data_IF_163210212100
#
_entry.id   IF_163210212100
#
_cell.length_a   1.000
_cell.length_b   1.000
_cell.length_c   1.000
_cell.angle_alpha   90.00
_cell.angle_beta   90.00
_cell.angle_gamma   90.00
#
_symmetry.space_group_name_H-M   'P 1'
#
loop_
_entity.id
_entity.type
_entity.pdbx_description
1 polymer ?
#
# COMPACT_ATOMS: atom_id res chain seq x y z
N UNK A 1 25.93 -6.50 -26.67
CA UNK A 1 25.42 -4.64 -27.71
C UNK A 1 23.94 -5.28 -28.13
N UNK A 2 23.43 -6.27 -28.63
CA UNK A 2 21.91 -6.17 -28.76
C UNK A 2 21.27 -6.52 -27.73
N UNK A 3 21.66 -7.30 -26.50
CA UNK A 3 20.86 -7.44 -25.57
C UNK A 3 20.84 -5.98 -24.45
N UNK A 4 21.90 -5.47 -24.29
CA UNK A 4 22.28 -3.93 -23.68
C UNK A 4 21.12 -3.02 -24.19
N UNK A 5 20.91 -3.03 -25.23
CA UNK A 5 20.07 -2.06 -25.69
C UNK A 5 18.55 -2.74 -25.46
N UNK A 6 18.06 -3.79 -25.44
CA UNK A 6 16.95 -4.25 -25.22
C UNK A 6 16.49 -3.75 -23.75
N UNK A 7 17.27 -4.25 -22.62
CA UNK A 7 17.67 -3.72 -21.31
C UNK A 7 17.09 -2.08 -20.98
N UNK A 8 18.40 -1.39 -21.52
CA UNK A 8 18.09 -0.10 -21.92
C UNK A 8 16.70 0.67 -22.14
N UNK A 9 16.04 0.07 -23.52
CA UNK A 9 14.94 0.13 -23.87
C UNK A 9 13.86 0.00 -23.00
N UNK A 10 13.67 -1.18 -22.16
CA UNK A 10 12.79 -1.75 -21.25
C UNK A 10 13.33 -0.80 -19.78
N UNK A 11 14.37 -0.48 -19.34
CA UNK A 11 14.46 0.30 -18.58
C UNK A 11 13.81 2.08 -18.60
N UNK A 12 13.71 2.20 -20.04
CA UNK A 12 13.40 3.67 -20.50
C UNK A 12 11.64 4.02 -20.58
N UNK A 13 11.29 2.58 -20.77
CA UNK A 13 9.74 2.21 -20.95
C UNK A 13 9.02 2.56 -19.44
N UNK A 14 9.76 2.47 -18.47
CA UNK A 14 9.32 2.56 -17.10
C UNK A 14 8.87 3.52 -16.94
N UNK A 15 9.23 5.09 -18.03
CA UNK A 15 9.55 6.34 -17.33
C UNK A 15 7.70 7.36 -17.86
N UNK A 16 6.90 6.35 -18.66
CA UNK A 16 5.87 6.70 -18.89
C UNK A 16 4.19 5.95 -18.69
N UNK A 17 3.85 6.07 -17.55
CA UNK A 17 2.26 5.83 -17.26
C UNK A 17 2.38 5.47 -15.69
N UNK A 18 1.25 6.21 -14.99
CA UNK A 18 1.20 5.97 -13.31
C UNK A 18 1.11 4.38 -13.41
N UNK A 19 2.11 3.70 -12.82
CA UNK A 19 1.85 2.23 -12.37
C UNK A 19 2.54 2.39 -10.69
N UNK A 20 1.92 2.19 -9.68
CA UNK A 20 1.81 2.58 -8.59
C UNK A 20 1.02 1.93 -7.59
N UNK A 21 1.55 0.96 -6.53
CA UNK A 21 0.14 0.55 -5.61
C UNK A 21 1.41 -0.35 -4.04
N UNK A 22 0.87 -0.81 -3.07
CA UNK A 22 0.70 -1.11 -1.76
C UNK A 22 2.17 -1.96 -1.47
N UNK A 23 3.78 -1.20 -1.04
CA UNK A 23 4.69 -1.63 -1.25
C UNK A 23 5.60 -2.39 -0.75
N UNK A 24 5.37 -2.51 0.02
CA UNK A 24 6.61 -3.75 1.13
C UNK A 24 5.96 -5.03 1.71
N UNK A 25 4.60 -5.30 1.78
CA UNK A 25 4.36 -6.49 2.21
C UNK A 25 3.63 -6.71 3.38
N UNK A 26 3.44 -5.53 4.15
CA UNK A 26 2.75 -5.20 5.56
C UNK A 26 0.74 -4.93 5.43
N UNK A 27 0.37 -5.24 6.21
CA UNK A 27 -1.19 -5.35 6.30
C UNK A 27 -1.45 -3.64 6.45
N UNK A 28 -1.01 -3.18 5.74
CA UNK A 28 -1.13 -1.62 5.73
C UNK A 28 -1.68 -1.09 4.39
N UNK A 29 -3.00 -0.64 4.24
CA UNK A 29 -3.74 -0.76 3.03
C UNK A 29 -4.27 0.29 2.76
N UNK A 30 -4.95 0.82 1.51
CA UNK A 30 -6.03 2.46 1.29
C UNK A 30 -7.06 2.11 0.80
N UNK A 31 -8.18 3.03 1.11
CA UNK A 31 -9.38 3.06 0.81
C UNK A 31 -9.65 3.35 -0.73
N UNK A 32 -10.70 3.56 -0.97
CA UNK A 32 -10.63 3.51 -2.44
C UNK A 32 -10.68 5.74 -2.55
N UNK A 33 -10.69 6.24 -1.35
CA UNK A 33 -11.19 7.23 -1.47
C UNK A 33 -9.36 8.66 -0.84
N UNK A 34 -9.32 9.52 -1.81
CA UNK A 34 -8.13 10.35 -1.12
C UNK A 34 -8.58 11.68 -0.45
N UNK A 35 -8.05 11.51 0.60
CA UNK A 35 -8.57 12.47 1.62
C UNK A 35 -7.82 13.67 1.37
N UNK A 36 -6.57 13.78 1.02
CA UNK A 36 -6.07 14.58 1.02
C UNK A 36 -5.80 15.68 -0.44
N UNK A 37 -5.68 16.72 -0.30
CA UNK A 37 -5.92 17.70 -1.84
C UNK A 37 -4.53 17.47 -2.78
N UNK A 38 -3.47 17.96 -2.17
CA UNK A 38 -2.06 17.88 -2.88
C UNK A 38 -1.33 17.11 -2.10
N UNK A 39 -1.20 17.04 -1.13
CA UNK A 39 -0.26 15.53 -0.55
C UNK A 39 -0.26 15.73 0.93
N UNK A 40 0.50 14.21 1.28
CA UNK A 40 0.02 13.51 2.50
C UNK A 40 1.37 12.88 2.90
N UNK A 41 1.56 13.05 4.52
CA UNK A 41 2.21 12.32 5.16
C UNK A 41 1.67 10.97 6.09
N UNK A 42 2.25 9.80 5.83
CA UNK A 42 1.50 8.62 6.74
C UNK A 42 2.39 8.14 7.42
N UNK A 43 2.29 7.81 8.75
CA UNK A 43 3.15 6.64 9.54
C UNK A 43 2.29 5.62 10.08
N UNK A 44 2.69 4.51 10.27
CA UNK A 44 2.38 3.38 10.36
C UNK A 44 3.15 2.28 11.56
N UNK A 45 2.19 1.25 12.86
CA UNK A 45 2.76 0.26 13.19
C UNK A 45 2.20 -0.72 12.65
N UNK A 46 2.15 -1.66 12.44
CA UNK A 46 2.19 -3.04 12.02
C UNK A 46 2.48 -3.63 13.60
N UNK A 47 1.61 -5.23 13.21
CA UNK A 47 1.27 -6.54 13.71
C UNK A 47 1.37 -7.38 12.76
N UNK A 48 2.27 -8.01 11.65
CA UNK A 48 2.07 -8.38 10.67
C UNK A 48 2.01 -10.26 10.35
N UNK A 49 1.46 -10.84 11.64
CA UNK A 49 1.50 -12.25 11.90
C UNK A 49 2.11 -12.92 12.27
N UNK A 50 2.74 -14.28 11.69
CA UNK A 50 2.88 -15.60 12.20
C UNK A 50 4.49 -15.29 11.74
N UNK A 51 6.03 -14.98 12.90
CA UNK A 51 6.96 -14.55 12.53
C UNK A 51 7.52 -13.24 12.38
N UNK A 52 6.41 -12.07 12.52
CA UNK A 52 6.74 -10.95 13.06
C UNK A 52 6.65 -10.14 13.79
N UNK A 53 7.54 -9.55 14.69
CA UNK A 53 7.35 -9.08 15.69
C UNK A 53 6.23 -7.49 15.84
N UNK A 54 7.02 -7.09 14.91
CA UNK A 54 6.98 -5.61 14.73
C UNK A 54 7.02 -5.10 13.07
N UNK A 55 6.53 -4.31 12.23
CA UNK A 55 6.71 -3.25 11.40
C UNK A 55 6.08 -1.80 11.79
N UNK A 56 7.11 -1.16 10.79
CA UNK A 56 6.97 0.50 10.91
C UNK A 56 6.93 0.77 9.34
N UNK A 57 6.21 1.60 9.05
CA UNK A 57 6.27 2.65 7.83
C UNK A 57 6.22 4.08 8.11
N UNK A 58 6.59 4.54 7.14
CA UNK A 58 6.44 6.32 6.27
C UNK A 58 6.02 6.13 5.28
N UNK A 59 4.78 6.87 5.01
CA UNK A 59 4.64 7.30 3.46
C UNK A 59 4.63 8.71 2.99
N UNK A 60 5.13 8.93 1.98
CA UNK A 60 4.53 10.56 1.69
C UNK A 60 3.81 10.09 -0.06
N UNK A 61 2.39 10.67 0.30
CA UNK A 61 1.97 10.86 -1.04
C UNK A 61 1.78 12.00 -1.86
N UNK A 62 1.49 12.08 -3.05
CA UNK A 62 0.97 13.55 -3.60
C UNK A 62 -0.28 13.10 -4.63
N UNK A 63 -1.36 14.06 -4.77
CA UNK A 63 -2.16 14.03 -5.45
C UNK A 63 -2.10 14.40 -7.37
N UNK A 64 -2.30 13.98 -7.77
CA UNK A 64 -2.93 14.26 -9.44
C UNK A 64 -4.42 14.66 -9.56
N UNK A 65 -4.55 14.93 -10.83
CA UNK A 65 -6.02 15.35 -11.16
C UNK A 65 -6.95 14.01 -11.39
N UNK A 66 -6.09 12.67 -12.02
CA UNK A 66 -6.74 11.73 -12.02
C UNK A 66 -6.54 10.14 -11.57
N UNK A 67 -5.03 10.34 -10.55
CA UNK A 67 -5.09 9.81 -9.68
C UNK A 67 -4.21 10.23 -8.47
N UNK A 68 -3.31 9.34 -7.80
CA UNK A 68 -2.96 9.62 -6.73
C UNK A 68 -1.29 8.33 -6.69
N UNK A 69 -0.21 9.22 -6.07
CA UNK A 69 1.25 8.20 -5.89
C UNK A 69 1.82 8.17 -4.81
N UNK A 70 2.51 7.78 -4.37
CA UNK A 70 3.40 8.13 -3.22
C UNK A 70 4.62 7.20 -2.83
N UNK A 71 5.83 7.17 -2.10
CA UNK A 71 6.92 6.45 -1.72
C UNK A 71 6.29 6.05 -0.39
N UNK A 72 6.83 4.69 -0.06
CA UNK A 72 6.97 4.05 0.96
C UNK A 72 8.45 3.68 1.62
N UNK A 73 8.94 3.92 2.54
CA UNK A 73 9.61 3.40 3.34
C UNK A 73 9.54 3.07 4.84
N UNK A 74 10.18 1.51 5.20
CA UNK A 74 9.51 0.94 6.63
C UNK A 74 10.59 -0.24 6.94
N UNK A 75 10.33 -0.55 7.90
CA UNK A 75 11.30 -1.38 8.89
C UNK A 75 10.52 -2.64 9.08
N UNK A 76 11.00 -3.95 9.00
CA UNK A 76 10.10 -5.20 9.54
C UNK A 76 10.96 -5.94 10.26
N UNK A 77 10.45 -5.95 11.67
CA UNK A 77 11.21 -6.70 12.81
C UNK A 77 10.67 -8.18 12.72
N UNK A 78 12.03 -9.62 12.33
CA UNK A 78 10.83 -10.49 12.61
C UNK A 78 11.06 -10.74 14.40
N UNK A 79 10.20 -12.13 14.23
CA UNK A 79 10.33 -12.40 15.44
C UNK A 79 11.51 -13.90 15.60
N UNK A 80 12.23 -13.90 16.95
CA UNK A 80 14.03 -14.79 17.01
C UNK A 80 15.15 -14.11 16.97
N UNK A 81 16.26 -14.36 16.80
CA UNK A 81 17.47 -13.71 16.50
C UNK A 81 17.61 -13.90 14.45
N UNK A 82 17.03 -13.17 14.11
CA UNK A 82 16.85 -12.64 12.43
C UNK A 82 17.21 -11.71 12.36
N UNK A 83 17.90 -11.20 11.03
CA UNK A 83 17.83 -9.72 10.61
C UNK A 83 16.31 -9.14 10.38
N UNK A 84 16.64 -8.20 10.56
CA UNK A 84 15.58 -7.59 10.37
C UNK A 84 15.09 -6.87 8.82
N UNK A 85 14.33 -6.44 8.05
CA UNK A 85 13.93 -6.22 6.82
C UNK A 85 14.10 -4.24 6.37
N UNK A 86 14.67 -4.40 5.24
CA UNK A 86 14.59 -3.09 5.52
C UNK A 86 13.47 -2.87 3.72
N UNK A 87 12.47 -2.00 4.06
CA UNK A 87 11.58 -1.67 2.51
C UNK A 87 11.97 -0.36 2.25
N UNK A 88 11.62 -0.11 0.66
CA UNK A 88 11.31 0.83 0.08
C UNK A 88 10.37 0.47 -0.74
N UNK A 89 9.95 1.69 -1.62
CA UNK A 89 8.83 1.47 -2.82
C UNK A 89 8.24 2.36 -3.51
N UNK A 90 7.60 2.22 -4.24
CA UNK A 90 6.54 3.44 -5.07
C UNK A 90 5.43 2.83 -5.29
N UNK A 91 4.07 3.56 -4.81
CA UNK A 91 2.93 3.23 -4.66
C UNK A 91 1.78 4.71 -5.32
N UNK A 92 0.79 4.09 -5.46
CA UNK A 92 -0.56 5.01 -5.87
C UNK A 92 -1.69 4.29 -6.05
N UNK A 93 -2.66 5.18 -6.84
CA UNK A 93 -4.32 5.05 -6.69
C UNK A 93 -4.78 5.46 -7.76
N UNK A 94 -5.00 5.14 -8.78
CA UNK A 94 -6.53 5.26 -9.44
C UNK A 94 -7.65 5.58 -9.45
N UNK A 95 -8.39 5.77 -9.78
CA UNK A 95 -10.01 5.98 -9.24
C UNK A 95 -10.77 5.39 -10.68
N UNK A 96 -11.47 3.89 -10.52
CA UNK A 96 -11.85 3.42 -11.69
C UNK A 96 -13.40 3.58 -11.77
N UNK A 97 -14.06 3.77 -10.34
CA UNK A 97 -15.79 4.05 -10.38
C UNK A 97 -16.01 4.94 -9.26
N UNK A 98 -17.00 5.59 -9.37
CA UNK A 98 -17.73 6.23 -8.47
C UNK A 98 -18.99 5.32 -7.59
N UNK A 99 -19.44 5.42 -6.77
CA UNK A 99 -20.73 4.72 -6.28
C UNK A 99 -21.75 5.93 -6.86
N UNK A 100 -22.97 5.03 -7.06
CA UNK A 100 -24.16 5.25 -8.19
C UNK A 100 -25.19 5.28 -6.73
N UNK A 101 -26.67 4.78 -7.77
CA UNK A 101 -27.70 4.15 -7.11
C UNK A 101 -27.35 2.56 -7.32
N UNK A 102 -27.14 1.77 -8.06
CA UNK A 102 -27.11 0.67 -8.39
C UNK A 102 -25.73 0.02 -7.89
N UNK A 103 -24.96 1.19 -7.63
CA UNK A 103 -23.22 0.52 -7.13
C UNK A 103 -22.84 1.18 -6.22
N UNK A 104 -23.07 0.81 -4.98
CA UNK A 104 -23.00 1.48 -3.85
C UNK A 104 -21.80 1.91 -3.13
N UNK A 105 -20.82 1.58 -3.83
CA UNK A 105 -19.30 1.47 -3.61
C UNK A 105 -18.76 2.84 -4.25
N UNK A 106 -17.50 2.91 -3.32
CA UNK A 106 -16.23 3.82 -4.85
C UNK A 106 -15.42 2.42 -4.92
N UNK A 107 -14.78 2.74 -6.33
CA UNK A 107 -14.02 1.67 -6.37
C UNK A 107 -12.61 2.48 -7.24
N UNK A 108 -11.33 1.60 -6.48
CA UNK A 108 -10.05 2.41 -7.24
C UNK A 108 -8.88 1.23 -7.46
N UNK A 109 -8.10 1.19 -8.45
CA UNK A 109 -7.27 0.50 -9.10
C UNK A 109 -5.81 0.70 -8.44
N UNK A 110 -4.71 0.08 -7.62
CA UNK A 110 -3.77 -0.19 -7.17
C UNK A 110 -2.56 -0.90 -8.13
N UNK A 111 -1.64 -0.39 -8.53
CA UNK A 111 -1.06 -1.63 -9.34
C UNK A 111 0.67 -1.10 -9.71
N UNK A 112 1.76 -1.57 -8.49
CA UNK A 112 3.35 -0.46 -8.11
C UNK A 112 4.01 -1.55 -8.34
N UNK A 113 5.04 -1.14 -7.24
CA UNK A 113 6.72 -1.72 -7.33
C UNK A 113 7.23 -1.42 -5.96
N UNK A 114 7.59 -2.88 -4.90
CA UNK A 114 8.57 -2.64 -3.91
C UNK A 114 10.54 -3.24 -3.95
N UNK A 115 11.09 -2.95 -2.93
CA UNK A 115 12.10 -3.71 -2.83
C UNK A 115 12.27 -3.95 -1.38
N UNK A 116 12.83 -5.05 -1.19
CA UNK A 116 13.35 -5.60 0.48
C UNK A 116 14.54 -5.96 0.21
N UNK A 117 15.26 -5.93 1.68
CA UNK A 117 16.78 -6.45 1.72
C UNK A 117 17.05 -6.96 3.37
N UNK A 118 17.24 -7.85 3.60
CA UNK A 118 18.13 -8.44 4.60
C UNK A 118 19.20 -9.43 4.23
N UNK A 119 19.90 -9.21 5.35
CA UNK A 119 21.38 -9.97 5.23
C UNK A 119 22.11 -9.64 3.88
N UNK A 120 21.91 -8.28 3.35
CA UNK A 120 22.76 -8.27 1.93
C UNK A 120 22.05 -8.74 1.09
N UNK A 121 21.00 -9.71 0.94
CA UNK A 121 20.26 -10.75 -0.10
C UNK A 121 18.90 -9.34 -0.49
N UNK A 122 18.41 -9.76 -1.68
CA UNK A 122 17.34 -8.96 -2.37
C UNK A 122 15.56 -9.43 -2.66
N UNK A 123 14.85 -8.50 -2.23
CA UNK A 123 13.44 -8.83 -2.77
C UNK A 123 13.09 -8.15 -3.56
N UNK A 124 12.03 -8.22 -4.58
CA UNK A 124 11.02 -6.93 -5.32
C UNK A 124 9.54 -7.97 -5.40
N UNK A 125 9.02 -6.45 -4.97
CA UNK A 125 7.40 -7.17 -5.37
C UNK A 125 6.73 -6.56 -6.43
N UNK A 126 5.60 -6.72 -6.68
CA UNK A 126 4.58 -6.18 -7.80
C UNK A 126 3.24 -6.12 -7.27
N UNK A 127 2.64 -5.42 -6.33
CA UNK A 127 1.37 -4.96 -5.94
C UNK A 127 0.22 -4.71 -7.03
N UNK A 128 -0.34 -5.77 -6.56
CA UNK A 128 -1.66 -5.55 -7.29
C UNK A 128 -2.78 -5.56 -7.23
N UNK A 129 -3.78 -4.20 -7.05
CA UNK A 129 -4.75 -4.48 -5.59
C UNK A 129 -5.91 -3.80 -6.21
N UNK A 130 -7.02 -3.60 -5.63
CA UNK A 130 -8.65 -3.16 -5.97
C UNK A 130 -9.14 -2.67 -4.29
N UNK A 131 -9.41 -1.79 -4.28
CA UNK A 131 -10.14 -1.21 -3.21
C UNK A 131 -11.13 -0.97 -3.36
N UNK A 132 -12.27 -1.48 -2.49
CA UNK A 132 -13.93 -0.93 -2.39
C UNK A 132 -14.44 -0.73 -1.69
N UNK A 133 -15.24 0.33 -1.21
CA UNK A 133 -15.33 0.62 0.21
C UNK A 133 -16.53 2.65 -0.31
N UNK A 134 -16.80 3.04 0.90
CA UNK A 134 -17.70 4.35 1.05
C UNK A 134 -17.22 5.03 1.92
N UNK A 135 -17.11 6.42 1.94
CA UNK A 135 -16.72 6.98 2.78
C UNK A 135 -18.36 7.69 3.19
N UNK A 136 -18.52 7.17 4.72
CA UNK A 136 -19.66 8.01 5.58
C UNK A 136 -19.47 9.35 6.26
N UNK A 137 -20.17 10.03 6.31
CA UNK A 137 -19.92 11.32 6.89
C UNK A 137 -20.95 10.95 8.59
N UNK A 138 -20.58 11.19 9.62
CA UNK A 138 -20.57 11.12 10.97
C UNK A 138 -21.98 12.22 11.11
N UNK A 139 -23.75 11.56 11.27
CA UNK A 139 -24.62 13.21 11.64
C UNK A 139 -23.85 14.32 12.63
N UNK A 140 -24.49 15.42 12.10
CA UNK A 140 -23.90 16.93 12.86
C UNK A 140 -22.21 16.55 13.57
N UNK A 141 -21.70 16.12 13.20
CA UNK A 141 -19.97 15.99 12.66
C UNK A 141 -19.07 16.28 11.72
N UNK A 142 -17.70 16.61 11.85
CA UNK A 142 -16.68 16.71 10.72
C UNK A 142 -16.28 15.53 10.55
N UNK A 143 -16.24 14.58 11.24
CA UNK A 143 -16.03 13.00 11.75
C UNK A 143 -16.68 12.32 10.12
N UNK A 144 -15.46 11.13 9.59
CA UNK A 144 -15.69 10.40 8.48
C UNK A 144 -14.98 9.37 9.30
N UNK A 145 -16.07 8.08 8.23
CA UNK A 145 -15.52 6.93 8.73
C UNK A 145 -15.72 6.51 6.91
N UNK A 146 -14.69 6.04 6.41
CA UNK A 146 -14.63 4.81 4.80
C UNK A 146 -13.93 3.37 5.68
N UNK A 147 -14.99 2.86 5.44
CA UNK A 147 -14.74 1.12 5.78
C UNK A 147 -14.83 0.78 4.18
N UNK A 148 -13.56 -0.32 4.25
CA UNK A 148 -13.09 -0.80 2.76
C UNK A 148 -12.60 -2.21 2.83
N UNK A 149 -12.83 -2.82 1.74
CA UNK A 149 -11.92 -4.06 1.49
C UNK A 149 -11.15 -3.83 0.25
N UNK A 150 -9.93 -4.82 0.15
CA UNK A 150 -8.74 -4.81 -0.62
C UNK A 150 -7.96 -5.86 -0.96
N UNK A 151 -8.48 -6.11 -1.99
CA UNK A 151 -8.19 -7.94 -2.49
C UNK A 151 -6.89 -7.43 -3.35
N UNK A 152 -5.34 -8.01 -2.58
CA UNK A 152 -3.91 -7.40 -3.48
C UNK A 152 -3.58 -8.71 -3.40
N UNK A 153 -3.14 -8.84 -4.75
CA UNK A 153 -1.80 -9.76 -5.52
C UNK A 153 -0.61 -8.92 -5.24
N UNK A 154 0.67 -10.26 -5.01
CA UNK A 154 2.05 -9.46 -5.08
C UNK A 154 2.77 -10.31 -5.43
N UNK A 155 3.01 -10.44 -7.08
CA UNK A 155 4.26 -11.29 -8.07
C UNK A 155 5.37 -10.94 -7.40
N UNK A 156 6.25 -11.50 -6.77
CA UNK A 156 7.43 -11.41 -6.30
C UNK A 156 8.58 -12.07 -6.64
N UNK A 157 10.00 -11.60 -6.77
CA UNK A 157 11.17 -11.85 -7.43
C UNK A 157 12.26 -11.80 -6.51
N UNK A 158 13.39 -12.76 -6.32
CA UNK A 158 14.53 -12.54 -5.50
C UNK A 158 14.77 -13.69 -4.73
N UNK A 159 15.73 -12.99 -3.88
CA UNK A 159 15.71 -14.44 -2.88
C UNK A 159 14.67 -14.66 -1.98
N UNK A 160 14.61 -16.05 -2.07
CA UNK A 160 13.89 -16.40 -1.21
C UNK A 160 13.89 -16.26 0.44
N UNK A 161 15.15 -15.80 1.00
CA UNK A 161 14.91 -15.44 2.34
C UNK A 161 14.53 -14.27 2.62
N UNK A 162 14.08 -13.54 1.56
CA UNK A 162 13.46 -12.39 1.86
C UNK A 162 12.30 -12.04 1.56
N UNK A 163 11.45 -12.98 0.36
CA UNK A 163 9.97 -12.75 -0.69
C UNK A 163 9.49 -13.81 -0.55
N UNK A 164 10.28 -15.43 -0.27
CA UNK A 164 9.38 -16.68 -0.63
C UNK A 164 9.15 -16.34 -1.85
N UNK A 165 7.71 -17.39 -1.74
CA UNK A 165 6.64 -18.11 -3.05
C UNK A 165 6.47 -17.25 -4.09
N UNK A 166 6.70 -17.62 -5.06
CA UNK A 166 6.64 -16.87 -7.14
C UNK A 166 5.16 -15.33 -6.56
N UNK A 167 4.16 -15.76 -5.70
CA UNK A 167 3.11 -14.57 -5.52
C UNK A 167 3.05 -14.52 -3.78
N UNK A 168 2.22 -13.69 -3.71
CA UNK A 168 1.61 -13.77 -2.27
C UNK A 168 0.26 -12.99 -2.70
N UNK A 169 -0.97 -13.45 -2.03
CA UNK A 169 -1.89 -12.37 -2.14
C UNK A 169 -2.41 -12.68 -0.42
N UNK A 170 -3.44 -10.90 -0.65
CA UNK A 170 -3.92 -10.28 1.16
C UNK A 170 -4.82 -9.65 0.26
N UNK A 171 -6.05 -10.39 1.21
CA UNK A 171 -7.59 -9.66 1.26
C UNK A 171 -7.20 -8.35 2.86
N UNK A 172 -7.13 -7.58 2.11
CA UNK A 172 -6.94 -6.30 3.28
C UNK A 172 -8.34 -5.88 3.65
N UNK A 173 -8.87 -5.41 5.00
CA UNK A 173 -9.95 -5.07 5.08
C UNK A 173 -9.39 -3.85 6.18
N UNK A 174 -10.49 -2.43 6.05
CA UNK A 174 -9.67 -1.35 7.21
C UNK A 174 -11.12 -0.40 7.27
N UNK A 175 -10.47 0.41 7.96
CA UNK A 175 -11.12 1.82 7.80
C UNK A 175 -10.38 3.01 8.35
N UNK A 176 -10.70 4.14 7.43
CA UNK A 176 -10.11 5.79 7.24
C UNK A 176 -11.00 6.20 8.18
N UNK A 177 -10.49 6.94 9.39
CA UNK A 177 -11.06 7.81 9.56
C UNK A 177 -10.53 9.48 9.74
N UNK A 178 -11.12 10.47 9.06
CA UNK A 178 -11.29 11.34 9.31
C UNK A 178 -11.63 12.26 10.39
N UNK A 179 -10.61 12.39 11.16
CA UNK A 179 -10.92 13.08 12.19
C UNK A 179 -10.82 14.89 12.11
N UNK A 180 -10.36 15.38 10.78
CA UNK A 180 -10.61 16.74 10.55
C UNK A 180 -9.85 17.00 9.53
N UNK A 181 -10.07 18.03 8.64
CA UNK A 181 -9.37 18.04 7.47
C UNK A 181 -8.58 18.34 6.85
N UNK A 182 -7.12 17.39 7.86
CA UNK A 182 -5.98 17.43 7.69
C UNK A 182 -5.35 16.03 8.56
N UNK A 183 -5.99 15.29 9.11
CA UNK A 183 -5.77 14.13 10.14
C UNK A 183 -6.92 12.94 9.79
N UNK A 184 -5.81 12.12 9.26
CA UNK A 184 -6.74 10.47 9.40
C UNK A 184 -6.21 9.79 10.91
N UNK A 185 -6.81 8.98 11.46
CA UNK A 185 -6.90 8.01 11.69
C UNK A 185 -6.95 6.63 10.92
N UNK A 186 -6.05 5.45 10.73
CA UNK A 186 -6.35 4.47 9.87
C UNK A 186 -5.97 3.06 10.48
N UNK A 187 -6.89 2.34 10.54
CA UNK A 187 -7.07 0.72 10.84
C UNK A 187 -7.12 -0.10 9.55
N UNK A 188 -6.66 -1.37 9.33
CA UNK A 188 -6.28 -2.41 8.63
C UNK A 188 -5.78 -3.49 8.96
N UNK A 189 -6.50 -4.70 8.80
CA UNK A 189 -6.07 -5.73 8.49
C UNK A 189 -6.13 -6.61 7.67
N UNK A 190 -5.57 -7.87 7.48
CA UNK A 190 -5.80 -8.92 5.96
C UNK A 190 -5.85 -9.88 6.32
N UNK A 191 -6.22 -11.03 5.31
CA UNK A 191 -6.19 -12.35 5.30
C UNK A 191 -5.29 -12.95 4.34
N UNK A 192 -4.81 -13.74 4.09
CA UNK A 192 -3.72 -14.42 3.45
C UNK A 192 -2.63 -14.99 3.55
N UNK A 193 -1.58 -14.79 2.64
CA UNK A 193 -0.16 -14.99 2.45
C UNK A 193 0.37 -13.33 3.35
N UNK A 194 -0.10 -12.81 3.23
CA UNK A 194 -0.39 -10.90 3.85
C UNK A 194 -1.19 -11.24 5.29
N UNK A 195 -0.86 -11.11 6.25
CA UNK A 195 -1.96 -10.82 7.12
C UNK A 195 -1.28 -10.02 8.29
N UNK A 196 -2.52 -10.12 10.17
CA UNK A 196 -2.03 -9.11 10.65
C UNK A 196 -2.88 -7.78 10.47
N UNK A 197 -2.08 -6.92 11.36
CA UNK A 197 -3.51 -5.25 12.01
C UNK A 197 -2.05 -4.26 11.60
N UNK A 198 -2.56 -3.04 10.99
CA UNK A 198 -2.20 -2.14 11.04
C UNK A 198 -2.75 -0.54 11.54
N UNK A 199 -2.21 -0.26 12.04
CA UNK A 199 -2.90 1.32 12.80
C UNK A 199 -1.81 2.11 11.91
N UNK A 200 -2.47 3.75 11.70
CA UNK A 200 -1.06 4.50 11.08
C UNK A 200 -2.54 6.11 11.67
N UNK A 201 -1.09 6.97 11.06
CA UNK A 201 -1.45 8.50 11.13
C UNK A 201 -1.43 9.00 9.89
N UNK A 202 -2.15 9.98 9.45
CA UNK A 202 -1.65 10.45 7.94
C UNK A 202 -2.03 12.10 8.17
N UNK A 203 -1.72 12.97 7.61
CA UNK A 203 -1.28 14.25 7.64
C UNK A 203 -1.25 14.70 6.36
N UNK A 204 -2.50 15.52 5.98
CA UNK A 204 -2.76 15.84 4.78
C UNK A 204 -2.48 17.50 4.66
N UNK A 205 -2.03 17.95 3.22
CA UNK A 205 -2.04 19.38 3.04
C UNK A 205 -2.65 18.99 1.27
#
# INVERSE_FOLDING_TARGET
MRRSVLLGGLLAALLVTPAVAQTIGTPVFHSPYRAFQRSELGGYLSDPGEGVSLAVQGEYRMAQPSFDWGVTLGYIDPEGDVEGVIGAGVDGRIKLARHTQDFPLDLSGIAGFGVLFRDGDVGFGIPLGVSLGRQVQLENSKVTFTPYVAPTLIPVFGDDNVVGDDAQFGLGLGVDIGLSPRLDVRVSGSLGDIEGVGIGLAWHR
#
